data_IF_536011560525
#
_entry.id   IF_536011560525
#
_cell.length_a   1.000
_cell.length_b   1.000
_cell.length_c   1.000
_cell.angle_alpha   90.00
_cell.angle_beta   90.00
_cell.angle_gamma   90.00
#
_symmetry.space_group_name_H-M   'P 1'
#
loop_
_entity.id
_entity.type
_entity.pdbx_description
1 polymer ?
#
# COMPACT_ATOMS: atom_id res chain seq x y z
N UNK A 1 -1.25 4.07 21.51
CA UNK A 1 -2.72 4.31 22.06
C UNK A 1 -3.51 5.02 22.20
N UNK A 2 -3.97 6.51 21.84
CA UNK A 2 -4.43 7.24 22.07
C UNK A 2 -6.12 7.08 22.44
N UNK A 3 -6.60 5.85 21.87
CA UNK A 3 -8.11 5.85 21.79
C UNK A 3 -8.44 4.26 23.03
N UNK A 4 -7.15 3.93 23.45
CA UNK A 4 -7.65 3.02 24.51
C UNK A 4 -8.31 3.50 25.87
N UNK A 5 -8.08 4.50 26.56
CA UNK A 5 -9.08 5.40 27.66
C UNK A 5 -10.71 5.66 26.93
N UNK A 6 -10.96 5.62 25.82
CA UNK A 6 -12.55 6.19 25.06
C UNK A 6 -12.84 4.72 24.62
N UNK A 7 -12.53 3.46 24.13
CA UNK A 7 -13.08 2.51 23.78
C UNK A 7 -13.24 1.27 24.88
N UNK A 8 -14.27 1.03 24.93
CA UNK A 8 -14.96 -0.03 26.07
C UNK A 8 -14.24 -1.25 25.75
N UNK A 9 -13.59 -2.35 26.56
CA UNK A 9 -12.84 -3.54 26.62
C UNK A 9 -14.42 -4.57 26.11
N UNK A 10 -14.22 -5.27 24.95
CA UNK A 10 -14.73 -5.89 24.39
C UNK A 10 -15.57 -7.09 25.06
N UNK A 11 -14.93 -7.26 26.32
CA UNK A 11 -15.49 -8.16 27.65
C UNK A 11 -17.05 -7.26 28.58
N UNK A 12 -16.73 -6.10 28.42
CA UNK A 12 -17.65 -5.64 29.42
C UNK A 12 -18.52 -5.59 28.30
N UNK A 13 -18.46 -5.04 26.87
CA UNK A 13 -19.71 -5.81 26.24
C UNK A 13 -20.47 -6.82 26.09
N UNK A 14 -20.03 -7.71 26.43
CA UNK A 14 -20.39 -9.12 26.51
C UNK A 14 -19.81 -10.06 25.48
N UNK A 15 -18.76 -9.71 24.54
CA UNK A 15 -18.13 -10.08 23.60
C UNK A 15 -17.06 -11.32 24.55
N UNK A 16 -16.50 -12.12 24.03
CA UNK A 16 -15.33 -12.96 25.06
C UNK A 16 -14.87 -13.00 23.24
N UNK A 17 -13.46 -11.87 23.61
CA UNK A 17 -12.68 -12.39 22.43
C UNK A 17 -12.62 -13.98 22.02
N UNK A 18 -11.73 -14.72 23.03
CA UNK A 18 -10.96 -15.93 22.96
C UNK A 18 -12.21 -17.03 21.97
N UNK A 19 -13.50 -17.10 22.36
CA UNK A 19 -14.66 -17.20 22.01
C UNK A 19 -15.40 -16.71 20.43
N UNK A 20 -15.49 -15.89 20.81
CA UNK A 20 -16.35 -15.05 19.81
C UNK A 20 -15.75 -14.79 18.44
N UNK A 21 -14.39 -14.08 18.71
CA UNK A 21 -13.24 -14.14 17.45
C UNK A 21 -12.77 -15.04 17.59
N UNK A 22 -12.48 -16.17 18.20
CA UNK A 22 -11.39 -17.29 17.60
C UNK A 22 -11.07 -17.23 16.48
N UNK A 23 -11.78 -17.49 15.24
CA UNK A 23 -11.33 -17.23 13.85
C UNK A 23 -11.04 -15.90 12.96
N UNK A 24 -10.63 -14.98 13.74
CA UNK A 24 -9.76 -13.54 13.14
C UNK A 24 -8.19 -14.09 13.32
N UNK A 25 -8.11 -13.38 12.45
CA UNK A 25 -6.40 -13.32 12.56
C UNK A 25 -5.64 -12.91 13.72
N UNK A 26 -5.00 -13.18 14.47
CA UNK A 26 -4.02 -12.96 15.58
C UNK A 26 -3.44 -11.51 15.08
N UNK A 27 -3.10 -10.90 13.91
CA UNK A 27 -2.81 -9.48 13.86
C UNK A 27 -3.68 -8.71 14.07
N UNK A 28 -4.82 -9.04 13.55
CA UNK A 28 -5.96 -8.16 13.94
C UNK A 28 -6.66 -8.15 15.47
N UNK A 29 -6.30 -9.06 15.84
CA UNK A 29 -6.61 -8.99 17.03
C UNK A 29 -5.62 -7.94 18.43
N UNK A 30 -4.46 -8.17 17.96
CA UNK A 30 -3.01 -7.32 18.46
C UNK A 30 -3.13 -6.17 18.17
N UNK A 31 -3.89 -5.59 17.03
CA UNK A 31 -3.94 -4.08 16.34
C UNK A 31 -5.49 -3.29 17.21
N UNK A 32 -5.94 -4.61 18.02
CA UNK A 32 -7.42 -3.78 18.09
C UNK A 32 -7.23 -4.00 19.61
N UNK A 33 -6.19 -4.76 20.15
CA UNK A 33 -5.72 -4.56 21.90
C UNK A 33 -4.85 -3.46 22.40
N UNK A 34 -5.02 -2.90 23.37
CA UNK A 34 -4.40 -1.96 24.63
C UNK A 34 -3.02 -2.55 24.86
N UNK A 35 -2.30 -1.81 25.28
CA UNK A 35 -0.54 -1.91 25.92
C UNK A 35 -0.69 -3.33 26.78
N UNK A 36 -1.95 -3.53 27.37
CA UNK A 36 -2.24 -4.44 28.21
C UNK A 36 -2.46 -5.45 27.55
N UNK A 37 -2.85 -6.14 26.71
CA UNK A 37 -3.29 -6.90 26.00
C UNK A 37 -4.88 -6.64 26.08
N UNK A 38 -5.36 -5.56 26.62
CA UNK A 38 -6.93 -5.87 26.59
C UNK A 38 -7.40 -5.36 25.50
N UNK A 39 -8.26 -6.70 24.77
CA UNK A 39 -9.01 -6.05 23.71
C UNK A 39 -10.45 -5.38 23.34
N UNK A 40 -10.29 -4.21 22.49
CA UNK A 40 -10.95 -3.06 22.96
C UNK A 40 -11.63 -2.83 21.16
N UNK A 41 -11.14 -3.70 20.18
CA UNK A 41 -12.07 -3.21 19.07
C UNK A 41 -12.06 -4.51 18.04
N UNK A 42 -12.48 -5.07 17.10
CA UNK A 42 -12.83 -5.50 16.02
C UNK A 42 -12.22 -5.31 14.80
N UNK A 43 -12.18 -6.01 13.70
CA UNK A 43 -12.29 -5.85 12.70
C UNK A 43 -12.98 -6.75 11.45
N UNK A 44 -13.80 -6.19 10.76
CA UNK A 44 -14.92 -6.82 9.79
C UNK A 44 -14.02 -7.17 8.35
N UNK A 45 -13.05 -5.96 8.45
CA UNK A 45 -12.33 -6.52 6.65
C UNK A 45 -10.39 -6.95 6.78
N UNK A 46 -10.25 -7.61 5.95
CA UNK A 46 -8.52 -7.97 5.77
C UNK A 46 -8.42 -7.43 4.69
N UNK A 47 -7.51 -6.57 4.59
CA UNK A 47 -7.54 -5.51 3.11
C UNK A 47 -6.14 -6.21 2.66
N UNK A 48 -5.87 -7.00 2.03
CA UNK A 48 -4.99 -7.55 1.39
C UNK A 48 -4.30 -6.77 0.43
N UNK A 49 -3.02 -5.96 0.31
CA UNK A 49 -2.89 -5.10 -0.89
C UNK A 49 -1.85 -5.82 -1.86
N UNK A 50 -2.31 -5.24 -3.24
CA UNK A 50 -2.17 -5.90 -4.24
C UNK A 50 -1.67 -4.85 -5.81
N UNK A 51 -0.89 -5.37 -6.40
CA UNK A 51 -0.61 -4.65 -7.83
C UNK A 51 -1.46 -4.67 -8.64
N UNK A 52 -1.84 -3.88 -9.40
CA UNK A 52 -3.26 -3.83 -10.67
C UNK A 52 -2.04 -3.17 -11.50
N UNK A 53 -2.15 -3.62 -12.69
CA UNK A 53 -1.64 -2.99 -13.76
C UNK A 53 -2.74 -3.43 -15.16
N UNK A 54 -2.51 -1.98 -16.00
CA UNK A 54 -2.82 -1.90 -17.83
C UNK A 54 -2.20 -3.42 -18.15
N UNK A 55 -3.34 -4.17 -18.82
CA UNK A 55 -2.88 -5.02 -19.77
C UNK A 55 -1.95 -4.26 -20.95
N UNK A 56 -3.12 -3.76 -21.53
CA UNK A 56 -2.62 -3.37 -23.01
C UNK A 56 -1.38 -2.60 -22.78
N UNK A 57 -0.63 -1.83 -21.72
CA UNK A 57 0.39 -0.99 -21.67
C UNK A 57 1.59 -2.79 -21.64
N UNK A 58 1.54 -3.50 -20.68
CA UNK A 58 2.06 -4.94 -20.82
C UNK A 58 1.94 -5.18 -22.00
N UNK A 59 1.08 -5.16 -22.48
CA UNK A 59 1.40 -6.07 -24.12
C UNK A 59 2.25 -5.09 -24.95
N UNK A 60 1.72 -3.98 -24.87
CA UNK A 60 3.04 -3.10 -25.79
C UNK A 60 4.48 -2.91 -25.27
N UNK A 61 4.75 -3.02 -23.90
CA UNK A 61 6.02 -2.78 -23.42
C UNK A 61 6.46 -4.31 -23.05
N UNK A 62 5.85 -5.46 -22.86
CA UNK A 62 6.62 -6.67 -22.57
C UNK A 62 6.53 -7.47 -23.59
N UNK A 63 5.18 -7.56 -24.86
CA UNK A 63 4.77 -8.68 -25.32
C UNK A 63 3.68 -9.60 -25.21
N UNK A 64 3.85 -9.52 -23.65
CA UNK A 64 2.61 -10.20 -22.78
C UNK A 64 1.82 -9.35 -21.62
N UNK A 65 0.47 -9.53 -20.90
CA UNK A 65 -0.13 -9.36 -20.68
C UNK A 65 -0.35 -10.69 -19.67
N UNK A 66 0.03 -11.52 -19.45
CA UNK A 66 0.27 -12.67 -18.41
C UNK A 66 0.70 -12.22 -17.05
N UNK A 67 -0.20 -12.62 -16.21
CA UNK A 67 0.31 -11.89 -14.69
C UNK A 67 1.08 -12.75 -13.97
N UNK A 68 1.81 -14.44 -14.63
CA UNK A 68 2.94 -14.61 -13.69
C UNK A 68 4.28 -14.16 -14.51
N UNK A 69 4.14 -13.40 -15.63
CA UNK A 69 5.13 -13.27 -16.47
C UNK A 69 5.57 -11.77 -16.08
N UNK A 70 4.08 -10.80 -15.69
CA UNK A 70 3.97 -9.43 -15.37
C UNK A 70 4.33 -9.32 -13.96
N UNK A 71 4.88 -10.30 -13.00
CA UNK A 71 5.11 -10.53 -11.31
C UNK A 71 6.78 -10.55 -11.87
N UNK A 72 6.90 -11.18 -12.67
CA UNK A 72 8.37 -11.57 -12.49
C UNK A 72 9.03 -10.47 -13.00
N UNK A 73 8.48 -9.48 -13.54
CA UNK A 73 9.41 -8.49 -13.80
C UNK A 73 9.23 -7.04 -12.73
N UNK A 74 8.53 -7.84 -11.77
CA UNK A 74 7.89 -6.98 -10.22
C UNK A 74 7.96 -6.97 -8.66
N UNK A 75 9.04 -8.68 -9.20
CA UNK A 75 9.36 -9.49 -7.57
C UNK A 75 9.90 -8.63 -6.39
N UNK A 76 10.82 -8.02 -7.30
CA UNK A 76 11.91 -7.18 -6.28
C UNK A 76 12.08 -6.06 -6.88
N UNK A 77 12.93 -5.09 -6.14
CA UNK A 77 12.73 -3.88 -6.19
C UNK A 77 13.89 -3.10 -7.72
N UNK A 78 14.97 -3.99 -7.78
CA UNK A 78 16.19 -3.79 -9.17
C UNK A 78 15.06 -4.05 -9.85
N UNK A 79 14.52 -5.86 -10.47
CA UNK A 79 13.51 -6.05 -11.35
C UNK A 79 12.34 -4.80 -11.86
N UNK A 80 12.11 -4.28 -10.57
CA UNK A 80 10.82 -3.13 -11.16
C UNK A 80 11.78 -1.73 -11.51
N UNK A 81 12.89 -1.49 -11.10
CA UNK A 81 13.57 -0.72 -11.73
C UNK A 81 14.15 -0.45 -12.98
N UNK A 82 14.13 -1.91 -13.26
CA UNK A 82 14.45 -2.06 -14.88
C UNK A 82 13.45 -2.32 -15.59
N UNK A 83 12.71 -2.76 -15.07
CA UNK A 83 11.01 -2.77 -15.81
C UNK A 83 10.31 -1.08 -15.99
N UNK A 84 10.76 -0.42 -14.92
CA UNK A 84 10.52 1.21 -15.14
C UNK A 84 11.16 1.78 -16.10
N UNK A 85 12.14 1.00 -16.21
CA UNK A 85 13.41 1.74 -17.71
C UNK A 85 12.53 1.54 -19.08
N UNK A 86 11.68 0.35 -18.86
CA UNK A 86 11.53 -0.49 -20.43
C UNK A 86 9.82 0.32 -20.45
N UNK A 87 9.49 0.86 -19.67
CA UNK A 87 8.36 1.68 -19.33
C UNK A 87 8.28 2.64 -20.24
N UNK A 88 9.35 3.41 -19.72
CA UNK A 88 9.71 4.73 -19.38
C UNK A 88 10.09 5.19 -21.32
N UNK A 89 11.10 4.45 -21.77
CA UNK A 89 11.33 4.30 -23.31
C UNK A 89 10.37 3.76 -24.20
N UNK A 90 8.95 3.65 -23.48
CA UNK A 90 7.53 3.79 -23.95
C UNK A 90 6.92 4.89 -23.74
N UNK A 91 7.62 5.59 -23.01
CA UNK A 91 6.63 7.08 -22.72
C UNK A 91 5.63 6.44 -21.65
N UNK A 92 5.79 5.85 -21.26
CA UNK A 92 4.86 5.38 -19.51
C UNK A 92 4.97 5.22 -18.58
N UNK A 93 4.43 5.48 -17.34
CA UNK A 93 4.97 5.77 -16.14
C UNK A 93 4.76 4.24 -15.52
N UNK A 94 5.35 3.98 -14.53
CA UNK A 94 5.43 2.73 -13.73
C UNK A 94 4.01 2.87 -12.83
N UNK A 95 4.52 3.75 -11.87
CA UNK A 95 3.48 4.22 -10.70
C UNK A 95 2.78 5.35 -11.35
N UNK A 96 1.55 5.91 -10.83
CA UNK A 96 0.56 6.98 -10.67
C UNK A 96 1.30 7.79 -9.78
N UNK A 97 2.00 7.93 -8.63
CA UNK A 97 2.63 8.98 -7.54
C UNK A 97 3.50 8.28 -6.57
N UNK A 98 4.06 9.05 -6.59
CA UNK A 98 5.36 8.56 -5.32
C UNK A 98 4.57 7.31 -4.03
N UNK A 99 3.28 8.38 -3.34
CA UNK A 99 2.60 7.51 -2.64
C UNK A 99 2.48 6.31 -2.45
N UNK A 100 1.76 5.50 -4.51
CA UNK A 100 1.87 4.24 -4.39
C UNK A 100 2.49 2.69 -3.54
N UNK A 101 4.15 3.25 -3.96
CA UNK A 101 4.92 3.08 -3.02
C UNK A 101 4.85 2.42 -1.77
N UNK A 102 4.40 4.06 -0.79
CA UNK A 102 4.30 3.70 0.44
C UNK A 102 4.67 2.51 1.27
N UNK A 103 3.42 2.01 0.68
CA UNK A 103 2.88 0.54 1.87
C UNK A 103 4.05 -0.27 1.76
N UNK A 104 4.79 -0.61 0.51
CA UNK A 104 6.10 -1.48 0.00
C UNK A 104 6.94 -1.30 1.19
N UNK A 105 7.00 0.36 1.79
CA UNK A 105 7.95 0.40 2.94
C UNK A 105 7.21 0.21 4.17
N UNK A 106 6.68 1.26 4.32
CA UNK A 106 5.98 1.30 5.22
C UNK A 106 5.36 0.38 6.02
N UNK A 107 5.61 -1.04 5.61
CA UNK A 107 4.55 -2.01 6.05
C UNK A 107 6.07 -3.19 6.75
N UNK A 108 6.95 -2.49 6.13
CA UNK A 108 8.54 -3.31 6.40
C UNK A 108 9.46 -2.71 7.18
N UNK A 109 8.85 -1.55 8.28
CA UNK A 109 9.32 -0.97 9.33
C UNK A 109 9.81 -1.94 10.68
N UNK A 110 10.62 -1.83 11.22
CA UNK A 110 11.26 -2.43 12.18
C UNK A 110 11.03 -1.55 14.03
N UNK A 111 10.98 -0.72 13.20
CA UNK A 111 10.85 0.70 14.83
C UNK A 111 9.49 1.39 14.77
N UNK A 112 9.07 1.26 15.67
CA UNK A 112 7.79 2.38 16.26
C UNK A 112 8.05 3.64 15.77
N UNK A 113 7.02 4.24 15.87
CA UNK A 113 7.78 6.11 15.06
C UNK A 113 7.70 6.80 16.48
N UNK A 114 7.30 6.11 17.66
CA UNK A 114 7.42 6.89 19.11
C UNK A 114 7.36 5.60 20.27
N UNK A 115 9.14 5.42 20.57
CA UNK A 115 9.31 4.52 21.86
C UNK A 115 7.66 4.44 22.90
N UNK A 116 7.35 3.28 23.66
CA UNK A 116 6.63 3.13 24.24
C UNK A 116 7.47 4.04 25.51
N UNK A 117 6.40 5.06 26.30
CA UNK A 117 6.82 6.48 27.07
C UNK A 117 7.97 7.33 26.92
N UNK A 118 7.58 7.27 25.11
CA UNK A 118 8.61 8.59 24.89
C UNK A 118 7.96 9.47 24.02
N UNK A 119 8.25 10.88 24.17
CA UNK A 119 7.84 11.70 23.18
C UNK A 119 8.53 12.32 22.08
N UNK A 120 9.43 10.95 22.18
CA UNK A 120 11.07 11.74 20.86
C UNK A 120 10.69 10.33 19.23
N UNK A 121 10.03 11.64 18.46
CA UNK A 121 9.98 10.93 17.12
C UNK A 121 11.23 10.24 16.35
N UNK A 122 10.62 8.81 16.15
CA UNK A 122 12.14 8.00 15.80
C UNK A 122 11.25 7.89 14.21
N UNK A 123 12.62 7.95 12.84
CA UNK A 123 11.94 7.98 11.99
C UNK A 123 12.69 6.13 11.38
N UNK A 124 11.93 5.61 11.34
CA UNK A 124 12.70 4.00 10.89
C UNK A 124 13.42 4.45 8.89
N UNK A 125 14.38 3.87 9.26
CA UNK A 125 15.37 4.19 7.88
C UNK A 125 14.20 3.80 6.58
N UNK A 126 13.67 2.45 6.66
CA UNK A 126 12.51 1.99 5.09
C UNK A 126 11.83 3.23 5.10
N UNK A 127 11.58 3.96 6.19
CA UNK A 127 10.86 5.66 5.57
C UNK A 127 11.83 6.67 4.50
N UNK A 128 12.88 6.92 5.64
CA UNK A 128 13.82 7.25 4.96
C UNK A 128 14.85 6.97 3.71
N UNK A 129 14.79 5.24 3.51
CA UNK A 129 14.58 4.81 2.05
C UNK A 129 13.82 5.52 1.00
N UNK A 130 11.84 5.22 1.60
CA UNK A 130 11.70 5.68 0.09
C UNK A 130 11.12 7.25 0.11
N UNK A 131 11.98 7.85 0.60
CA UNK A 131 11.82 8.94 0.52
C UNK A 131 12.88 9.28 -0.94
N UNK A 132 13.98 8.67 -0.64
CA UNK A 132 15.18 8.96 -1.02
C UNK A 132 14.96 8.06 -2.59
N UNK A 133 14.25 6.71 -2.69
CA UNK A 133 13.52 6.19 -3.48
C UNK A 133 12.73 6.73 -5.20
N UNK A 134 11.38 7.55 -3.78
CA UNK A 134 10.59 8.42 -4.19
C UNK A 134 11.23 9.59 -5.07
N UNK A 135 11.90 10.40 -4.43
CA UNK A 135 12.85 11.51 -5.15
C UNK A 135 13.41 10.73 -6.75
N UNK A 136 14.30 9.86 -6.56
CA UNK A 136 14.67 9.22 -7.87
C UNK A 136 13.94 8.54 -8.43
N UNK A 137 12.80 7.84 -8.94
CA UNK A 137 12.17 7.58 -9.52
C UNK A 137 11.68 8.87 -10.19
N UNK A 138 11.30 9.63 -9.39
CA UNK A 138 10.62 11.11 -9.68
C UNK A 138 11.47 12.00 -10.91
N UNK A 139 12.47 12.04 -9.94
CA UNK A 139 13.51 12.70 -11.15
C UNK A 139 14.06 11.76 -12.45
N UNK A 140 13.74 10.36 -12.28
CA UNK A 140 13.86 9.72 -13.19
C UNK A 140 13.06 9.50 -14.55
N UNK A 141 11.67 10.10 -14.14
CA UNK A 141 10.80 10.17 -14.71
C UNK A 141 9.57 9.06 -15.11
N UNK A 142 10.01 8.22 -13.82
CA UNK A 142 9.11 6.65 -13.43
C UNK A 142 7.50 6.65 -12.67
N UNK A 143 7.47 8.33 -12.19
CA UNK A 143 6.08 8.41 -11.79
C UNK A 143 5.66 9.84 -12.55
N UNK A 144 4.79 9.50 -12.57
CA UNK A 144 3.57 11.00 -13.13
C UNK A 144 4.22 11.94 -11.68
N UNK A 145 4.47 13.12 -12.43
CA UNK A 145 4.66 13.98 -11.58
C UNK A 145 3.61 14.87 -11.22
N UNK A 146 2.49 14.77 -12.09
CA UNK A 146 1.25 15.87 -11.73
C UNK A 146 0.48 14.71 -10.71
N UNK A 147 0.36 14.12 -10.14
CA UNK A 147 -0.40 13.04 -9.27
C UNK A 147 0.13 13.55 -7.81
N UNK A 148 -0.66 14.08 -7.39
CA UNK A 148 0.27 14.40 -5.85
C UNK A 148 -0.34 13.41 -4.56
N UNK A 149 -0.66 12.45 -4.97
CA UNK A 149 -0.59 10.89 -3.86
C UNK A 149 -1.99 9.84 -4.21
N UNK A 150 -2.07 9.31 -2.77
CA UNK A 150 -3.26 8.71 -3.86
C UNK A 150 -4.62 9.02 -3.31
N UNK A 151 -5.66 8.37 -3.84
CA UNK A 151 -7.20 8.82 -3.11
C UNK A 151 -7.73 10.07 -3.58
N UNK A 152 -7.02 10.61 -4.61
CA UNK A 152 -7.99 12.00 -5.22
C UNK A 152 -7.95 11.78 -6.66
N UNK A 153 -8.87 12.48 -7.21
CA UNK A 153 -9.54 12.31 -8.47
C UNK A 153 -8.55 12.10 -9.52
N UNK A 154 -7.16 12.44 -9.73
CA UNK A 154 -6.41 12.43 -10.81
C UNK A 154 -5.61 11.04 -10.74
N UNK A 155 -5.45 10.78 -9.28
CA UNK A 155 -5.10 9.16 -9.13
C UNK A 155 -5.85 8.07 -9.30
N UNK A 156 -7.55 8.31 -9.17
CA UNK A 156 -8.72 7.54 -9.11
C UNK A 156 -9.01 7.13 -11.15
N UNK A 157 -8.40 8.66 -11.93
CA UNK A 157 -8.13 8.38 -13.21
C UNK A 157 -7.14 7.76 -13.49
N UNK A 158 -5.81 7.41 -12.77
CA UNK A 158 -4.58 7.33 -13.68
C UNK A 158 -4.76 6.07 -14.11
N UNK A 159 -5.78 5.32 -14.16
CA UNK A 159 -5.97 3.50 -14.63
C UNK A 159 -6.61 3.69 -15.87
N UNK A 160 -7.28 4.86 -15.93
CA UNK A 160 -8.16 5.20 -17.27
C UNK A 160 -6.98 5.12 -18.82
N UNK A 161 -7.75 4.57 -20.05
CA UNK A 161 -7.61 4.44 -21.43
C UNK A 161 -6.25 4.97 -21.66
N UNK A 162 -6.78 6.43 -21.77
CA UNK A 162 -6.08 7.23 -22.30
C UNK A 162 -5.20 7.99 -20.90
N UNK A 163 -4.31 7.36 -19.87
CA UNK A 163 -3.64 7.81 -19.18
C UNK A 163 -2.28 6.67 -19.73
N UNK A 164 -1.07 7.47 -19.15
CA UNK A 164 0.37 6.75 -19.48
C UNK A 164 0.95 5.99 -18.36
N UNK A 165 -0.13 5.36 -17.63
CA UNK A 165 0.58 4.99 -16.06
C UNK A 165 0.11 3.17 -16.46
N UNK A 166 1.02 2.75 -15.79
CA UNK A 166 1.11 1.80 -16.01
C UNK A 166 0.69 0.41 -15.04
N UNK A 167 0.83 0.66 -13.77
CA UNK A 167 0.41 0.35 -12.48
C UNK A 167 -0.33 1.35 -11.12
N UNK A 168 -1.02 0.47 -10.48
CA UNK A 168 -1.42 1.45 -9.11
C UNK A 168 -1.43 0.36 -7.95
N UNK A 169 -0.91 0.72 -6.92
CA UNK A 169 -1.04 -0.17 -5.45
C UNK A 169 -1.97 -0.05 -4.71
N UNK A 170 -2.92 -0.98 -4.26
CA UNK A 170 -3.94 -0.63 -3.60
C UNK A 170 -4.55 -1.99 -2.79
N UNK A 171 -5.29 -1.45 -2.19
CA UNK A 171 -6.38 -2.76 -1.05
C UNK A 171 -7.13 -3.23 -2.56
N UNK A 172 -8.00 -4.79 -2.21
CA UNK A 172 -8.45 -4.72 -3.02
C UNK A 172 -9.44 -4.48 -3.59
N UNK A 173 -10.74 -3.70 -1.97
CA UNK A 173 -11.47 -2.98 -2.20
C UNK A 173 -11.61 -1.39 -3.20
N UNK A 174 -9.93 -1.25 -3.31
CA UNK A 174 -9.66 -0.13 -4.41
C UNK A 174 -10.40 -0.30 -5.90
N UNK A 175 -10.45 -1.59 -5.99
CA UNK A 175 -11.15 -2.27 -7.55
C UNK A 175 -13.09 -1.35 -7.33
N UNK A 176 -13.42 -1.75 -6.14
CA UNK A 176 -14.82 -0.67 -6.53
C UNK A 176 -14.70 0.10 -6.18
N UNK A 177 -13.81 1.06 -5.55
CA UNK A 177 -14.05 2.57 -5.40
C UNK A 177 -13.14 3.24 -6.45
N UNK A 178 -11.92 2.61 -7.03
CA UNK A 178 -11.21 3.27 -8.10
C UNK A 178 -11.25 2.66 -9.03
N UNK A 179 -11.57 1.34 -9.55
CA UNK A 179 -11.27 1.60 -11.16
C UNK A 179 -12.82 0.83 -11.89
N UNK A 180 -13.46 0.59 -11.20
CA UNK A 180 -14.85 0.57 -11.57
C UNK A 180 -15.61 1.98 -12.03
N UNK A 181 -15.13 2.83 -10.71
CA UNK A 181 -15.75 4.17 -11.52
C UNK A 181 -15.51 5.22 -12.44
N UNK A 182 -14.23 4.72 -13.08
CA UNK A 182 -12.82 5.46 -13.58
C UNK A 182 -12.68 4.57 -14.88
#
# INVERSE_FOLDING_TARGET
>A
DKDADVAIPLKDLGIDPDKDLADQYDFTKTTASDTDGVQRGSTWQCCPGTLVYRRDIAKDVFGTDDPEAVGEKLKDWDTTKATAEELKAKGYYTFASYADTFRLYGNSIESSWVEPGSTTIKVDQKIMDWISDSKEWLDAGYLNKTVKGQWNDDWNKAMSADTKVFALLFPAWGIDFTLKPN
#
